data_IF_699464019415
#
_entry.id   IF_699464019415
#
_cell.length_a   1.000
_cell.length_b   1.000
_cell.length_c   1.000
_cell.angle_alpha   90.00
_cell.angle_beta   90.00
_cell.angle_gamma   90.00
#
_symmetry.space_group_name_H-M   'P 1'
#
loop_
_entity.id
_entity.type
_entity.pdbx_description
1 polymer ?
#
# COMPACT_ATOMS: atom_id res chain seq x y z
N UNK A 1 4.48 14.33 16.42
CA UNK A 1 4.68 13.21 16.26
C UNK A 1 5.78 12.80 16.17
N UNK A 2 6.45 11.96 16.17
CA UNK A 2 7.49 11.22 16.43
C UNK A 2 7.98 10.59 15.06
N UNK A 3 7.11 10.06 14.24
CA UNK A 3 7.70 9.81 12.78
C UNK A 3 7.78 8.23 13.38
N UNK A 4 7.44 7.64 14.33
CA UNK A 4 7.41 6.27 14.19
C UNK A 4 6.31 5.85 14.69
N UNK A 5 6.06 4.27 14.28
CA UNK A 5 4.54 3.03 14.17
C UNK A 5 4.79 2.84 15.77
N UNK A 6 3.76 2.56 16.69
CA UNK A 6 4.09 1.97 17.89
C UNK A 6 4.01 0.15 17.50
N UNK A 7 3.26 -0.09 16.33
CA UNK A 7 3.43 -1.39 15.65
C UNK A 7 4.75 -1.58 14.84
N UNK A 8 5.15 -2.72 14.05
CA UNK A 8 5.34 -2.93 12.94
C UNK A 8 4.51 -3.20 11.47
N UNK A 9 5.12 -1.85 11.17
CA UNK A 9 4.30 -2.46 9.44
C UNK A 9 4.72 -2.97 8.38
N UNK A 10 3.24 -3.40 7.73
CA UNK A 10 3.43 -4.68 6.39
C UNK A 10 3.59 -3.45 5.29
N UNK A 11 4.84 -3.06 4.52
CA UNK A 11 4.36 -2.94 2.80
C UNK A 11 4.29 -3.70 2.14
N UNK A 12 3.39 -4.09 1.19
CA UNK A 12 2.77 -4.76 0.39
C UNK A 12 2.93 -3.54 -1.44
N UNK A 13 4.00 -4.18 -2.36
CA UNK A 13 4.02 -3.68 -3.69
C UNK A 13 4.46 -4.78 -4.17
N UNK A 14 3.13 -4.30 -5.60
CA UNK A 14 3.08 -5.34 -6.48
C UNK A 14 3.00 -4.65 -7.77
N UNK A 15 3.59 -5.22 -8.87
CA UNK A 15 3.40 -5.34 -10.27
C UNK A 15 2.56 -5.91 -11.05
N UNK A 16 2.07 -6.59 -10.39
CA UNK A 16 1.36 -7.97 -11.37
C UNK A 16 0.21 -8.39 -10.21
N UNK A 17 -1.24 -7.63 -10.51
CA UNK A 17 -2.23 -7.29 -10.07
C UNK A 17 -3.48 -6.85 -11.16
N UNK A 18 -4.37 -7.57 -10.63
CA UNK A 18 -5.80 -7.39 -11.27
C UNK A 18 -7.11 -7.20 -10.73
N UNK A 19 -7.68 -6.94 -11.03
CA UNK A 19 -9.40 -6.33 -10.61
C UNK A 19 -10.21 -7.58 -10.69
N UNK A 20 -10.30 -8.15 -9.98
CA UNK A 20 -11.23 -9.54 -9.31
C UNK A 20 -13.03 -9.53 -9.16
N UNK A 21 -13.81 -9.98 -9.33
CA UNK A 21 -14.45 -9.69 -8.58
C UNK A 21 -14.84 -10.99 -7.53
N UNK A 22 -15.03 -10.60 -5.57
CA UNK A 22 -15.56 -10.99 -4.63
C UNK A 22 -16.75 -11.43 -5.08
N UNK A 23 -17.08 -12.57 -4.92
CA UNK A 23 -18.65 -13.19 -4.89
C UNK A 23 -19.07 -13.61 -3.33
N UNK A 24 -18.34 -13.30 -2.33
CA UNK A 24 -18.85 -13.20 -0.85
C UNK A 24 -19.06 -12.03 -1.01
N UNK A 25 -18.51 -10.90 -0.93
CA UNK A 25 -18.48 -9.48 -0.73
C UNK A 25 -19.52 -8.82 -1.74
N UNK A 26 -19.75 -9.44 -2.71
CA UNK A 26 -20.47 -8.75 -3.91
C UNK A 26 -19.86 -7.52 -4.99
N UNK A 27 -18.77 -7.25 -5.02
CA UNK A 27 -17.34 -6.08 -4.69
C UNK A 27 -16.92 -6.64 -5.82
N UNK A 28 -16.15 -5.34 -6.17
CA UNK A 28 -14.33 -5.63 -7.70
C UNK A 28 -13.65 -5.28 -6.67
N UNK A 29 -12.46 -6.16 -6.15
CA UNK A 29 -11.53 -6.07 -5.34
C UNK A 29 -10.11 -6.23 -6.00
N UNK A 30 -9.26 -6.05 -5.71
CA UNK A 30 -7.68 -5.55 -6.15
C UNK A 30 -7.38 -6.92 -5.90
N UNK A 31 -7.00 -8.36 -6.94
CA UNK A 31 -6.48 -8.57 -6.39
C UNK A 31 -4.44 -8.97 -6.80
N UNK A 32 -4.52 -9.59 -5.75
CA UNK A 32 -2.44 -9.16 -5.81
C UNK A 32 -2.17 -10.99 -6.27
N UNK A 33 -1.22 -11.00 -7.48
CA UNK A 33 -1.14 -12.04 -8.04
C UNK A 33 0.34 -12.31 -7.41
N UNK A 34 0.86 -11.42 -8.01
CA UNK A 34 2.83 -11.65 -7.32
C UNK A 34 2.98 -10.07 -6.46
N UNK A 35 3.85 -10.42 -5.26
CA UNK A 35 4.00 -8.73 -4.66
C UNK A 35 5.76 -9.35 -3.90
N UNK A 36 5.82 -7.70 -3.85
CA UNK A 36 7.19 -7.82 -2.51
C UNK A 36 6.64 -7.88 -1.68
N UNK A 37 6.55 -7.91 -0.31
CA UNK A 37 5.76 -7.86 1.00
C UNK A 37 7.26 -7.19 2.04
N UNK A 38 7.53 -6.59 2.76
CA UNK A 38 8.11 -6.72 3.83
C UNK A 38 7.70 -5.50 5.12
N UNK A 39 8.17 -6.24 6.27
CA UNK A 39 7.77 -5.32 7.17
C UNK A 39 8.78 -4.05 7.42
N UNK A 40 7.87 -3.03 7.91
CA UNK A 40 9.12 -1.62 7.95
C UNK A 40 8.76 -1.39 9.45
N UNK A 41 9.84 -0.36 9.59
CA UNK A 41 9.36 0.61 10.76
C UNK A 41 9.44 2.12 9.98
N UNK A 42 8.77 3.01 10.33
CA UNK A 42 9.03 4.31 9.93
C UNK A 42 9.87 5.39 10.29
N UNK A 43 10.07 6.45 9.90
CA UNK A 43 9.97 6.62 8.36
C UNK A 43 9.97 5.49 7.20
N UNK A 44 9.56 5.11 6.26
CA UNK A 44 10.17 4.14 5.30
C UNK A 44 10.04 4.85 3.83
N UNK A 45 10.67 4.97 3.00
CA UNK A 45 10.98 5.01 1.36
C UNK A 45 11.59 3.87 0.71
N UNK A 46 10.57 3.57 -0.51
CA UNK A 46 11.29 2.81 -1.90
C UNK A 46 10.76 3.15 -2.61
N UNK A 47 11.72 3.28 -3.61
CA UNK A 47 11.70 3.84 -5.42
C UNK A 47 11.61 2.13 -5.77
N UNK A 48 10.43 2.18 -7.07
CA UNK A 48 9.90 0.80 -7.59
C UNK A 48 10.48 1.05 -9.52
N UNK A 49 10.90 0.78 -9.97
CA UNK A 49 11.21 1.15 -11.71
C UNK A 49 9.75 0.73 -12.18
N UNK A 50 9.11 1.26 -12.80
CA UNK A 50 7.88 0.72 -13.16
C UNK A 50 7.95 0.04 -14.44
N UNK A 51 9.18 0.43 -15.41
CA UNK A 51 8.82 -0.66 -16.69
C UNK A 51 9.04 -2.17 -16.53
N UNK A 52 9.03 -2.52 -17.13
CA UNK A 52 7.96 -2.50 -18.57
C UNK A 52 6.44 -2.81 -18.55
N UNK A 53 6.45 -2.88 -17.23
CA UNK A 53 4.79 -3.13 -17.25
C UNK A 53 3.73 -2.05 -16.75
N UNK A 54 4.15 -1.09 -16.24
CA UNK A 54 3.60 0.46 -15.88
C UNK A 54 2.64 0.20 -14.82
N UNK A 55 2.27 -0.76 -14.31
CA UNK A 55 1.36 -0.89 -13.05
C UNK A 55 2.09 -0.70 -11.65
N UNK A 56 1.52 -0.57 -10.86
CA UNK A 56 1.66 -0.73 -9.66
C UNK A 56 1.07 -0.67 -8.24
N UNK A 57 0.74 -1.36 -7.42
CA UNK A 57 0.02 -0.91 -6.04
C UNK A 57 1.21 -1.07 -5.34
N UNK A 58 0.79 -0.36 -4.33
CA UNK A 58 1.55 -0.09 -3.15
C UNK A 58 0.34 0.04 -1.74
N UNK A 59 0.31 -0.86 -1.08
CA UNK A 59 -0.23 -1.23 0.23
C UNK A 59 0.25 -0.81 1.40
N UNK A 60 -0.01 -0.12 2.71
CA UNK A 60 0.81 -0.53 3.89
C UNK A 60 -0.75 -1.03 4.86
N UNK A 61 -0.08 -2.07 5.52
CA UNK A 61 -1.58 -2.57 6.54
C UNK A 61 -0.95 -2.88 7.78
N UNK A 62 -1.69 -2.05 8.61
CA UNK A 62 -1.15 -2.86 10.03
C UNK A 62 -1.97 -4.10 10.44
N UNK A 63 -0.84 -5.30 10.82
CA UNK A 63 -1.47 -6.13 10.71
C UNK A 63 -1.96 -6.40 12.79
N UNK A 64 -1.53 -5.80 13.51
CA UNK A 64 -2.04 -5.78 14.79
C UNK A 64 -3.43 -5.52 14.86
N UNK A 65 -3.90 -5.75 15.85
CA UNK A 65 -5.39 -6.15 16.37
C UNK A 65 -5.24 -5.38 17.15
N UNK A 66 -4.91 -4.86 18.03
CA UNK A 66 -4.84 -4.43 19.28
C UNK A 66 -4.40 -3.09 19.48
N UNK A 67 -3.31 -2.50 18.59
CA UNK A 67 -2.87 -0.88 18.26
C UNK A 67 -3.27 -0.43 17.23
N UNK A 68 -3.55 0.95 17.43
CA UNK A 68 -3.94 1.96 16.05
C UNK A 68 -2.20 2.22 15.72
N UNK A 69 -1.82 2.17 14.40
CA UNK A 69 -0.87 3.31 13.60
C UNK A 69 -1.20 4.12 12.93
N UNK A 70 -1.21 5.60 13.45
CA UNK A 70 -1.30 7.13 12.54
C UNK A 70 -0.02 6.45 11.12
N UNK A 71 -0.52 6.37 10.32
CA UNK A 71 0.05 6.53 9.05
C UNK A 71 0.19 7.41 8.28
N UNK A 72 0.89 8.16 7.41
CA UNK A 72 0.41 9.23 6.10
C UNK A 72 1.48 8.86 4.95
N UNK A 73 0.75 8.04 4.10
CA UNK A 73 1.57 7.05 2.94
C UNK A 73 1.64 8.55 1.94
N UNK A 74 2.81 8.83 0.87
CA UNK A 74 3.12 9.64 0.20
C UNK A 74 3.29 8.66 -1.16
N UNK A 75 2.64 8.81 -2.32
CA UNK A 75 3.33 8.00 -3.63
C UNK A 75 3.27 9.40 -4.65
N UNK A 76 4.89 8.83 -5.29
CA UNK A 76 5.42 9.82 -6.39
C UNK A 76 5.11 9.42 -7.50
N UNK A 77 4.41 9.75 -8.42
CA UNK A 77 5.34 9.35 -9.78
C UNK A 77 6.19 10.24 -10.79
N UNK A 78 7.19 10.37 -11.29
CA UNK A 78 8.09 11.06 -11.95
C UNK A 78 7.90 12.52 -11.07
N UNK A 79 8.28 12.33 -10.18
CA UNK A 79 8.26 13.25 -9.06
C UNK A 79 7.13 14.29 -8.79
N UNK A 80 6.13 13.60 -9.26
CA UNK A 80 4.62 14.64 -8.96
C UNK A 80 3.90 13.70 -8.17
N UNK A 81 3.87 14.40 -6.70
CA UNK A 81 2.52 13.57 -5.91
C UNK A 81 1.42 13.34 -6.40
N UNK A 82 1.48 12.03 -6.65
CA UNK A 82 -0.29 11.41 -7.09
C UNK A 82 -0.85 10.92 -6.04
N UNK A 83 -0.60 10.63 -4.79
CA UNK A 83 -1.31 9.99 -3.59
C UNK A 83 -0.45 10.51 -2.30
N UNK A 84 -1.15 11.31 -1.52
CA UNK A 84 -0.60 11.62 -0.32
C UNK A 84 -2.45 11.92 0.69
N UNK A 85 -2.08 10.67 1.58
CA UNK A 85 -3.16 10.48 2.10
C UNK A 85 -2.79 9.87 3.80
N UNK A 86 -3.85 10.29 4.47
CA UNK A 86 -3.37 9.87 6.55
C UNK A 86 -4.60 9.33 7.02
N UNK A 87 -3.98 7.95 7.67
CA UNK A 87 -5.22 7.31 8.16
C UNK A 87 -4.92 6.55 9.32
N UNK A 88 -5.57 6.58 10.07
CA UNK A 88 -5.44 5.57 11.34
C UNK A 88 -5.73 4.17 10.95
N UNK A 89 -4.77 3.03 11.13
CA UNK A 89 -5.00 1.79 10.77
C UNK A 89 -4.83 1.01 12.08
N UNK A 90 -6.02 0.08 12.25
CA UNK A 90 -6.40 -0.89 13.04
C UNK A 90 -6.92 -2.34 12.29
N UNK A 91 -6.37 -3.24 12.22
CA UNK A 91 -6.69 -4.33 11.05
C UNK A 91 -6.94 -3.92 9.74
N UNK A 92 -6.44 -2.93 9.37
CA UNK A 92 -7.12 -1.83 8.30
C UNK A 92 -5.55 -1.48 7.40
N UNK A 93 -5.81 -1.23 6.26
CA UNK A 93 -4.79 -0.95 4.89
C UNK A 93 -5.24 0.94 4.50
N UNK A 94 -3.87 0.90 4.25
CA UNK A 94 -3.90 2.49 2.73
C UNK A 94 -3.43 1.69 1.47
N UNK A 95 -3.72 1.98 0.77
CA UNK A 95 -3.45 1.89 -0.74
C UNK A 95 -4.19 2.26 -1.79
N UNK A 96 -2.72 2.42 -2.72
CA UNK A 96 -2.54 3.27 -3.94
C UNK A 96 -2.15 2.16 -5.05
N UNK A 97 -2.99 1.91 -6.29
CA UNK A 97 -2.86 1.48 -7.20
C UNK A 97 -2.81 2.43 -8.71
N UNK A 98 -2.19 1.70 -9.82
CA UNK A 98 -2.06 2.69 -10.98
C UNK A 98 -1.72 2.31 -11.55
N UNK A 99 -1.91 2.09 -12.82
CA UNK A 99 -1.78 1.89 -13.99
C UNK A 99 -1.92 2.70 -15.82
N UNK A 100 -0.78 2.83 -16.18
CA UNK A 100 -0.80 3.81 -17.33
C UNK A 100 -1.05 2.84 -18.39
N UNK A 101 -2.00 3.37 -19.38
CA UNK A 101 -2.24 2.89 -20.88
C UNK A 101 -1.80 3.24 -21.84
#
# INVERSE_FOLDING_TARGET
>A
MTGESPVPLVVITSKVWGVVFDEEAAEYVLSIIEADTAEVELPYQRTVPLAPTYRILFRVTNPDTEQDADVRMRVFLDRDVVYDQEATLRNASLQYSHAYH
#
